data_IF_870756906313
#
_entry.id   IF_870756906313
#
_cell.length_a   1.000
_cell.length_b   1.000
_cell.length_c   1.000
_cell.angle_alpha   90.00
_cell.angle_beta   90.00
_cell.angle_gamma   90.00
#
_symmetry.space_group_name_H-M   'P 1'
#
loop_
_entity.id
_entity.type
_entity.pdbx_description
1 polymer ?
#
# COMPACT_ATOMS: atom_id res chain seq x y z
N UNK A 1 -22.34 -5.22 -6.83
CA UNK A 1 -21.31 -4.64 -6.27
C UNK A 1 -21.30 -3.23 -4.83
N UNK A 2 -20.73 -2.88 -4.20
CA UNK A 2 -20.75 -1.68 -2.96
C UNK A 2 -20.27 -1.19 -3.32
N UNK A 3 -20.88 0.12 -3.30
CA UNK A 3 -20.52 1.52 -3.02
C UNK A 3 -18.90 2.05 -2.60
N UNK A 4 -18.09 2.86 -3.08
CA UNK A 4 -17.29 2.80 -1.76
C UNK A 4 -17.63 3.57 -0.64
N UNK A 5 -17.50 3.18 0.59
CA UNK A 5 -17.58 3.38 1.65
C UNK A 5 -17.16 5.13 1.51
N UNK A 6 -16.62 5.85 1.57
CA UNK A 6 -16.49 7.60 1.50
C UNK A 6 -16.92 8.22 0.23
N UNK A 7 -18.00 7.37 -0.64
CA UNK A 7 -19.06 8.12 -1.24
C UNK A 7 -20.50 8.30 -0.36
N UNK A 8 -20.35 6.86 -0.04
CA UNK A 8 -21.87 6.68 0.95
C UNK A 8 -22.02 7.60 2.17
N UNK A 9 -20.68 8.07 2.68
CA UNK A 9 -20.52 9.06 3.71
C UNK A 9 -20.51 10.77 3.40
N UNK A 10 -20.08 10.55 2.38
CA UNK A 10 -19.96 12.03 1.74
C UNK A 10 -21.86 12.17 0.98
N UNK A 11 -22.53 11.58 0.88
CA UNK A 11 -23.54 11.84 0.10
C UNK A 11 -24.96 11.59 1.38
N UNK A 12 -24.49 10.72 2.52
CA UNK A 12 -24.96 11.02 3.99
C UNK A 12 -25.62 12.53 4.36
N UNK A 13 -23.30 13.08 4.54
CA UNK A 13 -23.90 14.10 4.70
C UNK A 13 -24.15 15.07 4.28
N UNK A 14 -24.27 15.41 2.73
CA UNK A 14 -24.86 16.07 1.63
C UNK A 14 -26.50 16.44 1.86
N UNK A 15 -27.09 15.18 2.30
CA UNK A 15 -28.62 14.56 2.69
C UNK A 15 -28.92 15.39 3.77
N UNK A 16 -28.13 14.94 4.75
CA UNK A 16 -28.43 15.19 6.09
C UNK A 16 -28.09 17.17 6.17
N UNK A 17 -27.26 17.04 5.56
CA UNK A 17 -27.19 18.85 5.90
C UNK A 17 -28.26 19.93 4.88
N UNK A 18 -28.60 19.06 3.61
CA UNK A 18 -29.70 19.87 2.74
C UNK A 18 -31.20 19.23 3.51
N UNK A 19 -30.55 18.58 4.13
CA UNK A 19 -32.33 17.84 4.46
C UNK A 19 -33.08 17.08 3.39
N UNK A 20 -32.58 16.33 2.64
CA UNK A 20 -33.11 15.78 1.72
C UNK A 20 -33.36 14.72 2.09
N UNK A 21 -34.26 13.53 1.56
CA UNK A 21 -34.99 12.41 2.21
C UNK A 21 -34.09 11.60 1.27
N UNK A 22 -34.16 11.65 -0.04
CA UNK A 22 -33.00 10.52 -0.84
C UNK A 22 -32.10 11.62 -1.70
N UNK A 23 -31.00 10.98 -2.91
CA UNK A 23 -30.37 11.45 -3.61
C UNK A 23 -29.85 10.42 -4.11
N UNK A 24 -29.01 10.44 -5.35
CA UNK A 24 -28.57 9.79 -6.20
C UNK A 24 -26.79 9.83 -6.41
N UNK A 25 -26.27 8.78 -6.35
CA UNK A 25 -25.03 8.88 -6.75
C UNK A 25 -24.98 8.87 -8.14
N UNK A 26 -24.35 9.58 -9.20
CA UNK A 26 -24.19 9.11 -10.74
C UNK A 26 -22.42 9.06 -10.90
N UNK A 27 -22.06 7.85 -11.98
CA UNK A 27 -20.86 8.10 -12.22
C UNK A 27 -20.65 7.61 -13.48
N UNK A 28 -19.07 8.14 -14.21
CA UNK A 28 -19.43 7.80 -16.01
C UNK A 28 -17.76 7.28 -15.80
N UNK A 29 -18.02 5.69 -15.93
CA UNK A 29 -16.35 4.96 -16.29
C UNK A 29 -15.88 5.55 -17.56
N UNK A 30 -14.94 6.16 -17.18
CA UNK A 30 -13.81 6.50 -18.92
C UNK A 30 -14.47 6.95 -20.00
N UNK A 31 -15.74 7.96 -19.69
CA UNK A 31 -16.31 8.73 -20.63
C UNK A 31 -17.35 7.66 -21.23
N UNK A 32 -17.72 6.40 -21.00
CA UNK A 32 -18.01 5.81 -22.02
C UNK A 32 -19.25 4.54 -21.08
N UNK A 33 -19.41 5.02 -19.79
CA UNK A 33 -20.30 4.06 -19.26
C UNK A 33 -20.72 4.81 -18.19
N UNK A 34 -22.24 5.13 -17.98
CA UNK A 34 -23.09 5.91 -17.31
C UNK A 34 -23.55 5.05 -16.01
N UNK A 35 -23.34 5.33 -15.21
CA UNK A 35 -24.29 4.47 -14.43
C UNK A 35 -24.65 5.38 -12.83
N UNK A 36 -25.54 5.09 -12.29
CA UNK A 36 -26.84 5.82 -11.01
C UNK A 36 -27.02 4.69 -10.11
N UNK A 37 -26.96 5.41 -8.64
CA UNK A 37 -28.03 4.36 -7.64
C UNK A 37 -28.10 5.36 -7.09
N UNK A 38 -29.50 5.32 -6.94
CA UNK A 38 -30.69 6.25 -5.97
C UNK A 38 -30.32 5.38 -4.01
N UNK A 39 -29.95 6.64 -3.60
CA UNK A 39 -29.86 6.11 -2.36
C UNK A 39 -30.52 7.19 -1.09
N UNK A 40 -31.21 6.51 0.11
CA UNK A 40 -31.96 7.18 1.09
C UNK A 40 -31.32 7.61 1.90
N UNK A 41 -31.70 8.50 2.56
CA UNK A 41 -31.14 9.20 3.99
C UNK A 41 -31.44 8.69 4.97
N UNK A 42 -30.23 8.21 5.74
CA UNK A 42 -30.00 7.60 6.72
C UNK A 42 -29.89 8.10 8.22
N UNK A 43 -30.95 8.66 8.68
CA UNK A 43 -30.68 9.41 10.03
C UNK A 43 -30.01 9.33 10.95
N UNK A 44 -29.77 7.87 11.57
CA UNK A 44 -29.10 7.16 12.66
C UNK A 44 -27.34 7.25 12.09
N UNK A 45 -27.02 6.84 10.77
CA UNK A 45 -25.84 7.01 10.25
C UNK A 45 -25.49 8.53 10.33
N UNK A 46 -26.08 9.16 9.79
CA UNK A 46 -26.09 10.69 9.81
C UNK A 46 -25.57 11.25 11.13
N UNK A 47 -26.51 10.93 12.09
CA UNK A 47 -26.49 11.56 13.60
C UNK A 47 -24.91 10.92 14.29
N UNK A 48 -24.70 9.33 14.00
CA UNK A 48 -23.52 9.21 14.57
C UNK A 48 -22.43 9.80 14.00
N UNK A 49 -22.25 9.64 12.14
CA UNK A 49 -21.45 11.01 11.70
C UNK A 49 -21.31 12.01 12.35
N UNK A 50 -22.05 13.02 12.37
CA UNK A 50 -21.78 14.38 12.78
C UNK A 50 -21.02 14.01 14.45
N UNK A 51 -21.38 13.19 15.41
CA UNK A 51 -21.14 13.28 16.60
C UNK A 51 -19.97 12.93 16.45
N UNK A 52 -19.14 11.84 15.97
CA UNK A 52 -18.17 11.62 15.54
C UNK A 52 -17.19 12.72 14.81
N UNK A 53 -17.86 13.49 14.06
CA UNK A 53 -17.57 14.83 13.18
C UNK A 53 -16.99 16.03 14.19
N UNK A 54 -17.97 16.16 15.54
CA UNK A 54 -18.50 16.84 16.17
C UNK A 54 -17.17 16.89 16.84
N UNK A 55 -16.88 15.83 17.90
CA UNK A 55 -15.98 15.23 18.53
C UNK A 55 -14.36 15.34 17.82
N UNK A 56 -14.27 15.03 16.93
CA UNK A 56 -13.10 15.35 16.39
C UNK A 56 -12.56 16.96 16.21
N UNK A 57 -13.27 17.29 15.73
CA UNK A 57 -13.15 19.07 15.63
C UNK A 57 -13.05 19.24 17.05
N UNK A 58 -13.80 19.17 17.92
CA UNK A 58 -13.85 19.78 19.47
C UNK A 58 -12.70 19.40 20.31
N UNK A 59 -12.01 18.25 19.70
CA UNK A 59 -11.16 17.62 20.75
C UNK A 59 -9.89 17.91 20.10
N UNK A 60 -9.53 17.83 18.89
CA UNK A 60 -8.28 18.28 17.79
C UNK A 60 -8.15 19.49 17.33
N UNK A 61 -8.99 20.00 16.84
CA UNK A 61 -9.06 21.53 16.28
C UNK A 61 -9.05 22.56 16.64
N UNK A 62 -10.37 22.25 17.95
CA UNK A 62 -10.67 23.29 18.89
C UNK A 62 -9.76 23.01 20.02
N UNK A 63 -9.79 22.46 21.00
CA UNK A 63 -8.84 21.55 21.84
C UNK A 63 -7.34 21.40 21.51
N UNK A 64 -6.99 21.69 20.13
CA UNK A 64 -5.43 21.93 19.94
C UNK A 64 -4.66 19.86 20.26
N UNK A 65 -5.54 18.96 20.30
CA UNK A 65 -4.76 18.13 20.99
C UNK A 65 -4.21 17.56 19.54
N UNK A 66 -3.68 16.51 19.67
CA UNK A 66 -2.60 15.44 18.61
C UNK A 66 -3.84 13.86 18.39
N UNK A 67 -4.23 14.50 17.24
CA UNK A 67 -5.18 12.91 17.20
C UNK A 67 -4.26 11.45 16.83
N UNK A 68 -4.47 10.68 17.62
CA UNK A 68 -4.44 9.15 18.06
C UNK A 68 -3.79 9.07 16.59
N UNK A 69 -2.54 8.27 16.42
CA UNK A 69 -2.27 7.61 14.90
C UNK A 69 -3.58 6.33 14.79
N UNK A 70 -3.71 6.32 13.75
CA UNK A 70 -4.73 5.46 13.23
C UNK A 70 -4.25 5.04 11.85
N UNK A 71 -2.97 4.83 11.61
CA UNK A 71 -2.01 4.09 10.39
C UNK A 71 -1.03 3.65 10.96
N UNK A 72 0.27 3.02 10.27
CA UNK A 72 1.79 2.70 10.44
C UNK A 72 2.47 4.09 10.25
N UNK A 73 1.31 4.56 9.07
CA UNK A 73 2.25 6.21 8.26
C UNK A 73 1.89 7.15 9.33
N UNK A 74 0.79 7.18 9.98
CA UNK A 74 0.73 8.08 11.41
C UNK A 74 1.93 7.86 12.44
N UNK A 75 1.93 7.34 12.62
CA UNK A 75 3.00 6.75 13.72
C UNK A 75 4.45 6.69 12.99
N UNK A 76 4.56 6.73 12.14
CA UNK A 76 6.57 7.03 11.63
C UNK A 76 5.99 8.68 11.00
N UNK A 77 5.14 9.43 10.73
CA UNK A 77 4.87 10.67 10.76
C UNK A 77 5.21 11.44 12.42
N UNK A 78 4.32 10.62 13.48
CA UNK A 78 4.89 11.16 14.87
C UNK A 78 5.75 10.87 15.77
N UNK A 79 6.73 10.29 14.96
CA UNK A 79 7.81 9.04 15.58
C UNK A 79 8.58 8.63 14.35
N UNK A 80 9.14 9.35 13.55
CA UNK A 80 10.41 8.77 12.81
C UNK A 80 11.18 7.84 13.15
N UNK A 81 11.45 7.83 14.38
CA UNK A 81 12.87 7.52 14.90
C UNK A 81 11.83 6.61 16.26
N UNK A 82 12.85 5.35 16.57
CA UNK A 82 12.69 4.38 17.67
C UNK A 82 12.82 5.29 18.99
N UNK A 83 12.58 5.42 20.13
CA UNK A 83 13.47 5.61 20.80
C UNK A 83 14.48 4.02 21.88
N UNK A 84 15.37 4.61 21.73
CA UNK A 84 16.52 3.31 22.14
C UNK A 84 15.97 3.14 23.77
N UNK A 85 15.82 1.46 24.00
CA UNK A 85 15.77 1.23 25.08
C UNK A 85 14.25 0.54 25.43
N UNK A 86 13.53 1.58 24.66
CA UNK A 86 11.70 1.48 25.34
C UNK A 86 11.35 0.63 24.70
N UNK A 87 11.01 -0.40 25.60
CA UNK A 87 10.38 -1.83 25.41
C UNK A 87 8.44 -1.30 25.19
N UNK A 88 8.02 -2.41 25.22
CA UNK A 88 6.61 -2.66 24.98
C UNK A 88 6.15 -4.11 25.36
N UNK A 89 5.29 -3.94 26.28
CA UNK A 89 4.98 -5.62 26.43
C UNK A 89 4.00 -6.12 25.56
N UNK A 90 3.94 -7.10 24.89
CA UNK A 90 3.08 -7.82 23.93
C UNK A 90 1.71 -8.21 24.62
N UNK A 91 0.75 -7.94 24.43
CA UNK A 91 -0.75 -8.22 24.57
C UNK A 91 -0.65 -9.59 24.00
N UNK A 92 -1.64 -10.59 24.49
CA UNK A 92 -2.25 -11.79 23.87
C UNK A 92 -1.88 -12.04 22.34
N UNK A 93 -3.03 -10.81 21.95
CA UNK A 93 -3.51 -10.65 20.53
C UNK A 93 -2.48 -10.10 19.69
N UNK A 94 -1.49 -9.12 20.55
CA UNK A 94 -0.20 -8.81 19.61
C UNK A 94 0.61 -10.06 19.29
N UNK A 95 0.46 -11.45 20.36
CA UNK A 95 1.30 -12.41 20.33
C UNK A 95 0.94 -13.16 19.04
N UNK A 96 -0.29 -13.22 19.46
CA UNK A 96 -0.68 -14.25 18.17
C UNK A 96 -0.54 -13.27 16.73
N UNK A 97 -1.01 -12.42 16.44
CA UNK A 97 -0.38 -11.78 15.19
C UNK A 97 0.76 -11.81 14.97
N UNK A 98 1.87 -11.72 15.45
CA UNK A 98 3.24 -12.40 15.39
C UNK A 98 3.54 -13.26 14.95
N UNK A 99 2.48 -14.26 15.75
CA UNK A 99 2.63 -15.73 15.55
C UNK A 99 2.35 -16.12 14.09
N UNK A 100 1.03 -15.70 13.44
CA UNK A 100 0.26 -15.81 12.19
C UNK A 100 1.48 -15.14 11.12
N UNK A 101 2.26 -13.50 11.59
CA UNK A 101 2.67 -12.51 10.53
C UNK A 101 3.78 -14.04 10.26
N UNK A 102 4.67 -15.04 11.34
CA UNK A 102 5.80 -15.47 11.22
C UNK A 102 5.63 -16.56 10.29
N UNK A 103 4.42 -17.31 10.48
CA UNK A 103 4.08 -18.47 9.60
C UNK A 103 3.58 -18.20 8.41
N UNK A 104 2.91 -16.63 8.27
CA UNK A 104 2.62 -16.25 6.66
C UNK A 104 4.15 -16.11 6.02
N UNK A 105 5.05 -15.25 6.80
CA UNK A 105 6.41 -14.79 6.27
C UNK A 105 7.35 -16.88 5.27
N UNK A 106 6.78 -17.36 6.59
CA UNK A 106 7.44 -18.84 6.22
C UNK A 106 6.98 -19.47 4.84
N UNK A 107 5.64 -19.26 4.79
CA UNK A 107 5.19 -19.57 3.45
C UNK A 107 5.34 -19.11 2.47
N UNK A 108 5.24 -18.07 2.51
CA UNK A 108 6.15 -17.01 1.68
C UNK A 108 7.31 -17.11 0.53
N UNK A 109 8.27 -16.93 1.68
CA UNK A 109 9.78 -18.04 1.78
C UNK A 109 9.39 -19.13 0.73
N UNK A 110 9.19 -20.34 1.28
CA UNK A 110 8.65 -21.38 0.80
C UNK A 110 8.09 -21.66 -0.70
N UNK A 111 7.25 -20.79 -1.00
CA UNK A 111 6.14 -20.24 -2.48
C UNK A 111 7.42 -19.62 -3.46
N UNK A 112 8.39 -18.69 -2.66
CA UNK A 112 8.95 -17.95 -3.51
C UNK A 112 10.06 -19.44 -4.45
N UNK A 113 10.61 -20.02 -3.17
CA UNK A 113 11.87 -21.01 -3.37
C UNK A 113 11.24 -21.75 -4.46
N UNK A 114 9.91 -22.14 -4.38
CA UNK A 114 9.24 -23.29 -5.19
C UNK A 114 9.42 -22.38 -6.78
N UNK A 115 9.08 -21.46 -6.91
CA UNK A 115 8.77 -20.46 -8.18
C UNK A 115 9.82 -20.61 -8.85
N UNK A 116 11.26 -20.07 -7.94
CA UNK A 116 12.53 -20.04 -8.22
C UNK A 116 13.18 -21.27 -8.81
N UNK A 117 12.57 -22.24 -8.26
CA UNK A 117 12.77 -23.59 -8.81
C UNK A 117 12.36 -24.08 -9.78
N UNK A 118 11.21 -23.78 -10.13
CA UNK A 118 10.35 -23.61 -11.44
C UNK A 118 10.96 -22.83 -12.34
N UNK A 119 11.14 -21.63 -12.51
CA UNK A 119 11.81 -20.88 -12.85
C UNK A 119 12.98 -21.37 -13.64
N UNK A 120 13.46 -22.04 -12.71
CA UNK A 120 15.12 -22.37 -12.74
C UNK A 120 15.32 -23.62 -14.04
N UNK A 121 13.95 -24.68 -13.32
CA UNK A 121 13.86 -25.62 -14.72
C UNK A 121 13.07 -25.16 -16.47
N UNK A 122 13.05 -24.17 -16.53
CA UNK A 122 12.17 -23.69 -17.34
C UNK A 122 13.45 -23.02 -18.08
N UNK A 123 14.37 -22.16 -17.75
CA UNK A 123 15.06 -22.08 -18.54
C UNK A 123 16.46 -22.75 -18.82
N UNK A 124 17.15 -23.83 -17.84
CA UNK A 124 17.11 -25.29 -18.32
C UNK A 124 16.64 -25.65 -19.72
N UNK A 125 15.32 -25.80 -19.68
CA UNK A 125 14.46 -26.66 -20.96
C UNK A 125 14.70 -25.53 -22.17
N UNK A 126 14.51 -23.66 -22.05
CA UNK A 126 14.71 -22.97 -22.93
C UNK A 126 16.22 -23.20 -23.86
N UNK A 127 16.80 -23.46 -22.73
CA UNK A 127 18.63 -23.54 -23.71
C UNK A 127 18.39 -22.13 -24.06
N UNK A 128 19.19 -22.13 -25.52
CA UNK A 128 19.02 -20.53 -25.86
C UNK A 128 17.85 -20.49 -27.13
N UNK A 129 16.78 -21.24 -26.73
CA UNK A 129 15.39 -20.66 -27.52
C UNK A 129 15.06 -19.42 -26.89
N UNK A 130 14.08 -18.55 -27.93
CA UNK A 130 13.07 -17.44 -27.55
C UNK A 130 12.10 -17.83 -26.63
N UNK A 131 11.49 -18.75 -27.39
CA UNK A 131 9.99 -18.90 -26.81
C UNK A 131 9.70 -20.46 -26.67
N UNK A 132 8.87 -20.56 -25.74
CA UNK A 132 8.19 -21.72 -25.70
C UNK A 132 6.61 -21.92 -26.10
N UNK A 133 6.31 -22.90 -27.00
CA UNK A 133 4.65 -23.03 -28.00
C UNK A 133 4.76 -24.14 -27.72
N UNK A 134 3.10 -24.17 -27.45
CA UNK A 134 2.19 -25.27 -27.60
C UNK A 134 2.04 -26.04 -28.48
N UNK A 135 1.17 -26.94 -29.13
CA UNK A 135 1.44 -27.97 -30.13
C UNK A 135 0.53 -26.82 -31.18
N UNK A 136 -0.16 -26.16 -31.09
CA UNK A 136 -1.13 -25.57 -31.87
C UNK A 136 0.15 -23.92 -32.20
N UNK A 137 1.02 -23.51 -32.15
CA UNK A 137 2.07 -22.89 -32.34
C UNK A 137 1.89 -21.64 -31.16
N UNK A 138 0.94 -21.74 -30.36
CA UNK A 138 0.10 -20.64 -29.66
C UNK A 138 2.14 -20.57 -28.31
N UNK A 139 2.27 -18.95 -28.32
CA UNK A 139 3.72 -19.10 -27.36
C UNK A 139 2.55 -18.79 -25.94
N UNK A 140 3.32 -20.10 -25.21
CA UNK A 140 3.24 -20.07 -23.34
C UNK A 140 3.98 -19.10 -23.04
N UNK A 141 5.79 -19.19 -23.25
CA UNK A 141 6.67 -18.45 -22.63
C UNK A 141 7.78 -17.84 -23.50
N UNK A 142 8.03 -16.25 -23.15
CA UNK A 142 9.67 -16.15 -23.41
C UNK A 142 10.44 -15.71 -22.86
N UNK A 143 11.58 -15.94 -23.18
CA UNK A 143 13.07 -15.63 -22.35
C UNK A 143 14.20 -14.83 -23.40
N UNK A 144 14.03 -13.63 -23.27
CA UNK A 144 14.93 -13.02 -24.20
C UNK A 144 15.70 -12.14 -23.48
N UNK A 145 17.18 -11.53 -23.93
CA UNK A 145 18.06 -10.61 -23.58
C UNK A 145 17.27 -9.00 -24.19
N UNK A 146 17.15 -8.41 -22.93
CA UNK A 146 16.62 -7.11 -23.41
C UNK A 146 17.45 -6.61 -24.41
N UNK A 147 17.49 -5.60 -25.39
CA UNK A 147 18.42 -4.76 -25.91
C UNK A 147 19.41 -3.86 -24.97
N UNK A 148 20.47 -3.98 -25.45
CA UNK A 148 21.48 -3.11 -24.58
C UNK A 148 21.12 -1.79 -24.47
N UNK A 149 21.63 -1.45 -23.04
CA UNK A 149 21.56 0.07 -22.54
C UNK A 149 22.22 0.56 -21.96
N UNK A 150 22.61 1.86 -22.21
CA UNK A 150 23.98 2.56 -21.50
C UNK A 150 23.20 2.81 -20.14
N UNK A 151 24.43 2.11 -19.39
CA UNK A 151 24.21 2.62 -17.26
C UNK A 151 25.12 3.45 -17.04
N UNK A 152 25.09 4.18 -16.56
CA UNK A 152 25.75 4.92 -15.87
C UNK A 152 26.82 4.08 -14.84
N UNK A 153 28.16 4.54 -14.57
CA UNK A 153 28.66 3.71 -13.81
C UNK A 153 29.04 4.69 -12.04
N UNK A 154 28.19 4.53 -11.30
CA UNK A 154 28.35 5.18 -10.48
C UNK A 154 29.74 4.57 -9.50
N UNK A 155 30.07 3.87 -9.35
CA UNK A 155 31.31 3.59 -9.03
C UNK A 155 32.88 3.97 -9.47
N UNK A 156 32.59 3.55 -10.40
CA UNK A 156 33.91 4.02 -11.43
C UNK A 156 33.99 5.84 -11.36
N UNK A 157 32.53 6.32 -11.46
CA UNK A 157 32.95 8.04 -11.35
C UNK A 157 32.70 7.97 -9.75
N UNK A 158 32.82 7.35 -8.83
CA UNK A 158 32.86 7.96 -7.70
C UNK A 158 34.23 8.02 -7.25
N UNK A 159 35.33 6.68 -7.87
CA UNK A 159 36.49 6.62 -7.24
C UNK A 159 37.57 7.42 -8.73
N UNK A 160 36.70 7.94 -9.64
CA UNK A 160 37.52 9.21 -10.55
C UNK A 160 37.60 10.14 -10.24
N UNK A 161 36.15 10.77 -10.00
CA UNK A 161 35.83 12.13 -9.22
C UNK A 161 35.32 12.04 -8.10
N UNK A 162 36.33 11.83 -7.08
CA UNK A 162 35.67 11.76 -5.58
C UNK A 162 35.14 13.13 -5.05
N UNK A 163 35.63 14.32 -5.12
CA UNK A 163 34.92 15.33 -4.80
C UNK A 163 34.16 16.10 -5.58
N UNK A 164 33.92 15.87 -6.81
CA UNK A 164 32.54 16.14 -7.57
C UNK A 164 31.54 15.11 -6.83
N UNK A 165 31.59 13.90 -6.32
CA UNK A 165 30.80 13.33 -5.72
C UNK A 165 30.31 13.49 -4.56
N UNK A 166 31.08 14.15 -3.98
CA UNK A 166 31.14 14.33 -1.78
C UNK A 166 30.16 15.49 -2.53
N UNK A 167 29.88 16.31 -3.30
CA UNK A 167 29.13 17.50 -3.37
C UNK A 167 27.74 17.15 -3.64
N UNK A 168 27.57 15.85 -4.28
CA UNK A 168 26.16 15.14 -4.39
C UNK A 168 25.64 13.98 -3.56
N UNK A 169 26.48 14.03 -2.50
CA UNK A 169 26.06 12.92 -1.63
C UNK A 169 25.39 13.53 -0.50
N UNK A 170 24.07 12.96 -0.01
CA UNK A 170 23.04 13.26 1.10
C UNK A 170 23.00 12.13 1.85
N UNK A 171 23.34 12.64 3.49
CA UNK A 171 22.53 11.83 4.50
C UNK A 171 21.49 11.30 4.29
N UNK A 172 20.83 10.21 4.44
CA UNK A 172 19.05 9.86 4.21
C UNK A 172 19.06 9.23 5.49
N UNK A 173 18.07 10.01 6.31
CA UNK A 173 17.35 9.00 7.95
C UNK A 173 17.47 7.67 7.14
N UNK A 174 17.53 6.77 7.98
CA UNK A 174 16.98 4.95 7.77
C UNK A 174 15.59 5.29 8.62
N UNK A 175 14.64 4.33 7.45
CA UNK A 175 13.36 4.18 7.64
C UNK A 175 13.16 2.99 8.91
N UNK A 176 12.70 3.03 9.71
CA UNK A 176 11.94 2.34 11.03
C UNK A 176 11.66 0.64 10.17
N UNK A 177 12.42 -0.35 10.46
CA UNK A 177 11.97 -1.67 10.41
C UNK A 177 11.20 -2.60 10.91
N UNK A 178 10.04 -3.31 10.34
CA UNK A 178 10.00 -4.35 11.64
C UNK A 178 10.37 -5.49 11.07
N UNK A 179 11.27 -5.98 12.23
CA UNK A 179 11.62 -7.18 12.30
C UNK A 179 10.93 -8.28 12.83
N UNK A 180 10.76 -9.79 12.60
CA UNK A 180 10.16 -10.83 13.71
C UNK A 180 11.38 -12.04 13.93
N UNK A 181 11.73 -11.94 15.49
CA UNK A 181 12.60 -12.31 15.52
C UNK A 181 12.25 -14.02 15.77
#
# INVERSE_FOLDING_TARGET
DDLPKHWFCQLQMNLGVGEYKDGALAWLTAGREFGYRDIDFDPEFYGWMRDEITKFWLDYIVGNQEPPAYSAQDVLLKSPLHKAGKEIEATAEIGDMLIELKDIKEKGKALENRQNEIEDNLKLFFGDAESIVDGNGKTLATWKAPKASEKFDAKAFQTDHPEECAAYIKQVQGARRLLIM
#
